data_IF_070546748397
#
_entry.id   IF_070546748397
#
_cell.length_a   1.000
_cell.length_b   1.000
_cell.length_c   1.000
_cell.angle_alpha   90.00
_cell.angle_beta   90.00
_cell.angle_gamma   90.00
#
_symmetry.space_group_name_H-M   'P 1'
#
loop_
_entity.id
_entity.type
_entity.pdbx_description
1 polymer ?
#
# COMPACT_ATOMS: atom_id res chain seq x y z
N UNK A 1 -23.32 -7.80 -6.23
CA UNK A 1 -23.74 -7.58 -5.03
C UNK A 1 -22.96 -5.70 -4.80
N UNK A 2 -24.21 -4.85 -4.20
CA UNK A 2 -23.40 -3.16 -3.82
C UNK A 2 -22.77 -3.50 -2.44
N UNK A 3 -21.33 -2.78 -2.01
CA UNK A 3 -20.50 -2.64 -1.48
C UNK A 3 -20.38 -1.35 -1.03
N UNK A 4 -20.07 -1.53 0.09
CA UNK A 4 -20.26 -0.43 1.18
C UNK A 4 -18.80 -0.06 1.97
N UNK A 5 -18.37 1.35 1.86
CA UNK A 5 -17.17 1.50 2.59
C UNK A 5 -17.68 1.79 3.97
N UNK A 6 -17.11 1.05 4.93
CA UNK A 6 -17.27 1.13 6.42
C UNK A 6 -15.92 1.40 7.47
N UNK A 7 -15.89 2.07 8.39
CA UNK A 7 -15.44 2.09 9.02
C UNK A 7 -14.95 1.41 10.60
N UNK A 8 -14.76 0.58 10.73
CA UNK A 8 -15.07 -0.63 11.61
C UNK A 8 -13.97 -0.70 12.70
N UNK A 9 -14.49 0.19 14.33
CA UNK A 9 -13.53 0.40 15.51
C UNK A 9 -13.09 -1.07 15.94
N UNK A 10 -13.59 -1.97 15.84
CA UNK A 10 -12.88 -3.45 16.45
C UNK A 10 -13.06 -4.44 15.62
N UNK A 11 -12.16 -5.06 15.36
CA UNK A 11 -11.63 -6.52 14.82
C UNK A 11 -12.99 -7.02 15.41
N UNK A 12 -13.55 -8.09 14.05
CA UNK A 12 -14.91 -8.98 14.86
C UNK A 12 -14.75 -10.09 14.00
N UNK A 13 -15.51 -11.27 14.32
CA UNK A 13 -15.32 -12.57 13.39
C UNK A 13 -17.31 -12.54 13.32
N UNK A 14 -18.08 -12.55 12.33
CA UNK A 14 -19.14 -12.49 12.37
C UNK A 14 -19.60 -13.72 11.83
N UNK A 15 -20.52 -14.45 12.01
CA UNK A 15 -20.72 -15.98 11.48
C UNK A 15 -22.23 -15.53 10.92
N UNK A 16 -21.77 -15.85 9.73
CA UNK A 16 -23.57 -15.77 8.58
C UNK A 16 -24.11 -16.79 7.95
N UNK A 17 -25.34 -17.39 7.99
CA UNK A 17 -26.04 -18.44 7.24
C UNK A 17 -26.08 -18.11 5.72
N UNK A 18 -24.92 -18.01 4.95
CA UNK A 18 -25.31 -18.62 3.52
C UNK A 18 -25.81 -19.38 2.94
N UNK A 19 -26.87 -20.03 2.26
CA UNK A 19 -27.13 -20.72 1.31
C UNK A 19 -27.23 -22.28 1.96
N UNK A 20 -27.67 -22.19 3.22
CA UNK A 20 -27.74 -23.28 4.52
C UNK A 20 -26.17 -23.42 4.94
N UNK A 21 -24.91 -22.64 4.67
CA UNK A 21 -24.21 -22.92 5.16
C UNK A 21 -23.50 -22.04 6.23
N UNK A 22 -22.61 -22.22 7.12
CA UNK A 22 -22.34 -21.11 8.00
C UNK A 22 -21.08 -20.79 7.66
N UNK A 23 -20.93 -19.80 7.40
CA UNK A 23 -19.79 -18.62 7.07
C UNK A 23 -18.98 -17.88 7.75
N UNK A 24 -18.23 -18.20 8.47
CA UNK A 24 -17.30 -16.90 9.28
C UNK A 24 -16.28 -16.04 8.45
N UNK A 25 -17.19 -15.05 8.72
CA UNK A 25 -16.36 -13.57 7.89
C UNK A 25 -15.59 -13.09 9.23
N UNK A 26 -14.18 -12.94 8.84
CA UNK A 26 -13.85 -12.14 9.56
C UNK A 26 -13.23 -10.67 9.26
N UNK A 27 -13.77 -9.87 10.15
CA UNK A 27 -14.07 -8.38 10.26
C UNK A 27 -13.03 -7.31 10.74
N UNK A 28 -11.93 -6.76 9.51
CA UNK A 28 -10.67 -6.32 10.87
C UNK A 28 -11.24 -4.92 10.57
N UNK A 29 -10.65 -4.56 11.84
CA UNK A 29 -10.09 -3.28 12.17
C UNK A 29 -9.90 -2.24 10.99
N UNK A 30 -10.50 -0.79 11.34
CA UNK A 30 -10.46 -0.30 9.74
C UNK A 30 -11.18 0.35 8.79
N UNK A 31 -11.07 0.84 7.63
CA UNK A 31 -11.88 1.50 6.67
C UNK A 31 -11.38 0.41 5.81
N UNK A 32 -12.64 -0.50 5.80
CA UNK A 32 -12.93 -1.73 4.95
C UNK A 32 -14.25 -1.25 3.95
N UNK A 33 -14.31 -1.65 2.95
CA UNK A 33 -15.50 -2.45 2.21
C UNK A 33 -16.08 -3.99 2.37
N UNK A 34 -16.90 -3.65 2.36
CA UNK A 34 -17.80 -4.66 3.00
C UNK A 34 -18.82 -5.04 1.81
N UNK A 35 -19.57 -6.17 1.97
CA UNK A 35 -21.00 -6.26 1.35
C UNK A 35 -22.01 -5.48 2.03
N UNK A 36 -23.34 -4.75 1.50
CA UNK A 36 -24.42 -4.30 1.94
C UNK A 36 -24.82 -4.56 2.71
N UNK A 37 -25.22 -6.39 2.77
CA UNK A 37 -25.90 -6.92 3.68
C UNK A 37 -25.34 -7.20 5.53
N UNK A 38 -24.05 -6.97 5.13
CA UNK A 38 -22.89 -7.34 6.24
C UNK A 38 -22.56 -5.63 6.55
N UNK A 39 -22.54 -4.73 6.27
CA UNK A 39 -22.45 -3.63 6.39
C UNK A 39 -24.04 -3.14 7.00
N UNK A 40 -25.00 -3.52 6.30
CA UNK A 40 -26.48 -2.85 7.24
C UNK A 40 -26.62 -3.72 8.45
N UNK A 41 -25.99 -5.06 8.46
CA UNK A 41 -26.40 -6.14 9.71
C UNK A 41 -26.00 -5.39 11.29
N UNK A 42 -27.16 -5.52 12.08
CA UNK A 42 -26.92 -5.02 13.19
C UNK A 42 -25.22 -4.69 14.02
N UNK A 43 -24.79 -5.86 14.29
CA UNK A 43 -23.32 -6.17 14.99
C UNK A 43 -22.26 -5.45 14.39
N UNK A 44 -22.32 -5.18 13.07
CA UNK A 44 -21.22 -3.99 12.27
C UNK A 44 -21.73 -2.88 12.47
N UNK A 45 -23.19 -2.71 12.50
CA UNK A 45 -23.13 -1.39 12.57
C UNK A 45 -23.12 -0.92 13.81
N UNK A 46 -23.45 -1.11 15.17
CA UNK A 46 -22.75 -1.55 16.54
C UNK A 46 -20.98 -1.18 16.68
N UNK A 47 -20.62 -1.65 15.89
CA UNK A 47 -18.91 -1.68 15.93
C UNK A 47 -18.87 -0.79 14.25
N UNK A 48 -18.97 -0.40 14.06
CA UNK A 48 -18.61 0.68 13.06
C UNK A 48 -18.85 2.05 13.43
N UNK A 49 -17.94 2.97 12.72
CA UNK A 49 -18.52 4.67 13.03
C UNK A 49 -18.75 5.29 11.72
N UNK A 50 -18.87 5.66 11.49
CA UNK A 50 -19.22 7.49 10.48
C UNK A 50 -17.77 6.68 9.57
N UNK A 51 -17.17 7.19 8.51
CA UNK A 51 -16.30 7.29 7.77
C UNK A 51 -16.28 8.43 7.61
N UNK A 52 -14.96 8.69 7.63
CA UNK A 52 -14.40 10.20 7.70
C UNK A 52 -14.82 10.83 6.66
N UNK A 53 -15.30 12.02 6.04
CA UNK A 53 -15.31 12.56 5.45
C UNK A 53 -13.94 12.96 4.20
N UNK A 54 -13.98 12.64 2.83
CA UNK A 54 -13.15 12.43 2.04
C UNK A 54 -12.41 11.00 1.64
N UNK A 55 -12.82 9.86 2.37
CA UNK A 55 -12.34 8.77 2.16
C UNK A 55 -13.08 8.08 1.50
N UNK A 56 -12.42 7.84 0.64
CA UNK A 56 -12.60 6.44 -1.16
C UNK A 56 -12.42 5.36 -1.20
N UNK A 57 -11.43 5.06 -0.09
CA UNK A 57 -10.17 3.92 -0.50
C UNK A 57 -10.56 3.24 0.96
N UNK A 58 -10.38 1.89 0.94
CA UNK A 58 -9.79 0.90 1.71
C UNK A 58 -8.26 1.31 2.46
N UNK A 59 -8.36 0.99 3.85
CA UNK A 59 -7.20 1.02 4.29
C UNK A 59 -6.00 0.39 3.77
N UNK A 60 -6.33 -1.05 3.49
CA UNK A 60 -5.61 -1.81 2.46
C UNK A 60 -5.33 -0.86 1.29
N UNK A 61 -5.96 -0.30 0.03
CA UNK A 61 -5.63 1.00 -0.57
C UNK A 61 -4.95 2.07 -0.56
N UNK A 62 -5.12 2.49 0.46
CA UNK A 62 -4.15 3.38 0.91
C UNK A 62 -2.53 3.03 1.80
N UNK A 63 -2.35 2.00 2.31
CA UNK A 63 -1.20 1.60 2.75
C UNK A 63 -0.69 0.44 1.65
N UNK A 64 -1.49 0.48 0.16
CA UNK A 64 -0.58 -0.28 -0.94
C UNK A 64 -0.39 0.88 -1.39
N UNK A 65 -1.19 2.28 -1.83
CA UNK A 65 -0.53 3.28 -2.00
C UNK A 65 0.53 4.10 -1.69
N UNK A 66 0.87 4.15 -0.25
CA UNK A 66 2.02 4.61 0.32
C UNK A 66 3.30 3.67 0.00
N UNK A 67 3.23 2.52 -0.02
CA UNK A 67 4.34 1.02 -0.38
C UNK A 67 4.65 1.25 -1.62
N UNK A 68 3.47 1.63 -2.34
CA UNK A 68 4.10 1.73 -3.93
C UNK A 68 5.07 3.07 -3.85
N UNK A 69 4.96 4.43 -2.79
CA UNK A 69 5.39 5.74 -3.55
C UNK A 69 6.42 5.49 -2.83
N UNK A 70 7.20 4.87 -1.87
CA UNK A 70 8.01 4.22 -0.92
C UNK A 70 9.17 3.50 -1.93
N UNK A 71 8.88 2.18 -2.46
CA UNK A 71 9.20 1.68 -3.31
C UNK A 71 9.53 2.53 -4.51
N UNK A 72 8.80 3.27 -5.34
CA UNK A 72 9.10 4.41 -6.25
C UNK A 72 9.86 5.74 -5.88
N UNK A 73 10.54 5.89 -4.58
CA UNK A 73 11.49 6.48 -4.08
C UNK A 73 12.81 5.48 -3.92
N UNK A 74 12.98 4.47 -3.16
CA UNK A 74 13.93 3.30 -3.51
C UNK A 74 14.50 3.25 -4.74
N UNK A 75 13.69 3.09 -5.94
CA UNK A 75 13.98 2.62 -7.10
C UNK A 75 14.50 3.88 -7.50
N UNK A 76 14.44 5.18 -7.80
CA UNK A 76 14.91 6.39 -7.97
C UNK A 76 16.17 6.58 -7.20
N UNK A 77 16.42 6.38 -5.78
CA UNK A 77 17.60 6.92 -4.98
C UNK A 77 18.57 5.55 -5.85
N UNK A 78 18.11 4.49 -5.86
CA UNK A 78 19.15 3.39 -6.16
C UNK A 78 19.34 3.65 -7.92
N UNK A 79 18.65 4.16 -8.92
CA UNK A 79 18.97 4.29 -10.03
C UNK A 79 20.10 6.04 -9.71
N UNK A 80 19.78 6.89 -8.92
CA UNK A 80 20.79 7.69 -9.03
C UNK A 80 22.39 7.32 -8.61
N UNK A 81 22.16 6.31 -7.79
CA UNK A 81 22.95 5.80 -7.13
C UNK A 81 24.32 5.58 -8.20
N UNK A 82 23.45 4.55 -8.75
CA UNK A 82 23.89 3.90 -10.46
C UNK A 82 24.72 4.66 -11.52
N UNK A 83 24.02 5.91 -11.32
CA UNK A 83 24.60 7.17 -12.26
C UNK A 83 25.56 7.66 -11.82
N UNK A 84 25.62 8.20 -10.29
CA UNK A 84 26.79 8.75 -9.70
C UNK A 84 28.17 8.17 -9.82
N UNK A 85 27.71 6.42 -9.77
CA UNK A 85 28.85 5.29 -9.67
C UNK A 85 29.30 5.54 -10.97
N UNK A 86 28.51 5.32 -12.16
CA UNK A 86 28.84 5.22 -13.66
C UNK A 86 29.62 6.64 -13.99
N UNK A 87 29.10 7.84 -13.88
CA UNK A 87 29.98 9.37 -14.07
C UNK A 87 31.13 9.26 -13.16
N UNK A 88 31.72 8.93 -11.92
CA UNK A 88 32.69 8.64 -10.78
C UNK A 88 33.75 7.34 -11.89
N UNK A 89 33.15 6.52 -11.97
CA UNK A 89 33.87 5.53 -12.69
C UNK A 89 34.73 5.81 -13.99
N UNK A 90 33.64 6.60 -14.99
CA UNK A 90 33.74 7.53 -16.29
C UNK A 90 34.87 8.53 -15.97
N UNK A 91 34.96 9.38 -14.92
CA UNK A 91 35.74 9.96 -14.84
C UNK A 91 37.17 9.98 -14.61
N UNK A 92 36.99 8.68 -13.88
CA UNK A 92 38.64 7.80 -12.97
C UNK A 92 39.33 7.71 -14.25
N UNK A 93 38.61 6.64 -15.32
CA UNK A 93 39.06 6.41 -16.17
C UNK A 93 39.86 7.39 -17.51
N UNK A 94 39.16 8.32 -17.78
CA UNK A 94 39.53 9.89 -18.10
C UNK A 94 40.64 10.17 -17.73
N UNK A 95 40.86 10.63 -16.16
CA UNK A 95 41.97 10.83 -15.81
C UNK A 95 43.20 10.14 -15.81
N UNK A 96 42.67 8.93 -15.57
CA UNK A 96 43.96 7.61 -15.84
C UNK A 96 44.34 7.43 -17.21
N UNK A 97 43.70 8.00 -18.53
CA UNK A 97 43.92 8.10 -19.79
C UNK A 97 45.02 9.25 -20.01
N UNK A 98 44.94 10.32 -19.26
CA UNK A 98 44.87 11.66 -19.41
C UNK A 98 46.97 11.61 -18.51
N UNK A 99 46.74 10.86 -17.57
CA UNK A 99 48.01 11.13 -16.44
C UNK A 99 48.73 9.95 -18.00
N UNK A 100 48.95 8.65 -18.64
CA UNK A 100 49.56 7.91 -18.91
C UNK A 100 49.81 8.85 -20.50
N UNK A 101 49.27 9.48 -21.14
CA UNK A 101 50.08 10.33 -22.34
C UNK A 101 50.94 11.44 -21.74
N UNK A 102 50.47 12.29 -20.83
CA UNK A 102 51.69 13.39 -20.35
C UNK A 102 53.13 13.08 -19.66
N UNK A 103 53.33 11.48 -19.49
CA UNK A 103 54.13 10.84 -19.16
C UNK A 103 55.33 10.16 -20.16
N UNK A 104 55.50 10.32 -21.46
CA UNK A 104 55.92 10.11 -22.69
C UNK A 104 56.38 11.54 -23.44
#
# INVERSE_FOLDING_TARGET
>A
MANKLVNITKAFTLTIVRDGEQVLMKIEAGIQRLEQDVADHWYTKAHSEDVPKGVKQTDAEAQKEADDAELAKMEAEENAAAEAKAEAEAAAAEAAKAAAKSSK
#
